data_IF_438658104361
#
_entry.id   IF_438658104361
#
_cell.length_a   1.000
_cell.length_b   1.000
_cell.length_c   1.000
_cell.angle_alpha   90.00
_cell.angle_beta   90.00
_cell.angle_gamma   90.00
#
_symmetry.space_group_name_H-M   'P 1'
#
loop_
_entity.id
_entity.type
_entity.pdbx_description
1 polymer ?
#
# COMPACT_ATOMS: atom_id res chain seq x y z
N UNK A 1 7.66 29.69 -18.62
CA UNK A 1 9.06 30.35 -18.57
C UNK A 1 9.65 29.56 -17.42
N UNK A 2 10.57 28.43 -18.48
CA UNK A 2 11.32 27.52 -17.81
C UNK A 2 12.30 27.75 -16.84
N UNK A 3 11.98 27.39 -15.42
CA UNK A 3 12.21 27.54 -14.07
C UNK A 3 13.81 26.69 -14.51
N UNK A 4 14.72 26.85 -13.65
CA UNK A 4 16.13 26.11 -13.84
C UNK A 4 16.75 25.51 -12.21
N UNK A 5 16.66 24.44 -11.85
CA UNK A 5 17.26 23.89 -11.17
C UNK A 5 18.75 24.33 -10.92
N UNK A 6 19.39 24.53 -9.93
CA UNK A 6 20.51 24.68 -9.55
C UNK A 6 21.22 23.54 -8.25
N UNK A 7 21.78 22.45 -7.99
CA UNK A 7 22.10 22.27 -6.78
C UNK A 7 23.75 22.93 -6.41
N UNK A 8 23.80 23.06 -5.36
CA UNK A 8 25.31 23.63 -4.60
C UNK A 8 25.76 22.20 -3.10
N UNK A 9 26.80 22.03 -3.49
CA UNK A 9 27.40 21.53 -1.92
C UNK A 9 27.89 22.59 -1.38
N UNK A 10 27.35 22.80 -0.13
CA UNK A 10 27.83 23.48 0.79
C UNK A 10 28.27 22.75 1.80
N UNK A 11 29.57 23.46 2.02
CA UNK A 11 30.56 22.92 2.84
C UNK A 11 30.10 22.91 3.95
N UNK A 12 29.90 21.08 4.44
CA UNK A 12 29.50 20.93 5.99
C UNK A 12 28.28 20.69 6.10
N UNK A 13 27.13 20.68 5.83
CA UNK A 13 25.22 20.65 6.32
C UNK A 13 24.40 20.44 5.35
N UNK A 14 24.84 19.63 4.13
CA UNK A 14 23.95 19.35 2.88
C UNK A 14 23.73 19.96 2.07
N UNK A 15 23.00 19.55 1.20
CA UNK A 15 22.56 20.06 -0.49
C UNK A 15 21.68 21.13 -0.57
N UNK A 16 21.60 22.50 -1.25
CA UNK A 16 21.49 23.42 -1.17
C UNK A 16 20.10 23.25 -2.82
N UNK A 17 19.10 23.90 -2.91
CA UNK A 17 18.26 24.02 -4.02
C UNK A 17 18.32 25.14 -3.97
N UNK A 18 19.10 25.96 -5.05
CA UNK A 18 19.24 27.50 -5.27
C UNK A 18 17.79 27.51 -6.53
N UNK A 19 17.21 28.46 -6.51
CA UNK A 19 16.09 29.04 -7.31
C UNK A 19 16.59 30.21 -7.87
N UNK A 20 16.65 30.65 -9.12
CA UNK A 20 16.87 31.98 -9.76
C UNK A 20 16.05 32.38 -10.50
N UNK A 21 15.47 33.66 -10.62
CA UNK A 21 14.35 33.91 -11.00
C UNK A 21 14.87 35.69 -10.87
N UNK A 22 14.10 36.46 -11.94
CA UNK A 22 14.33 37.84 -12.31
C UNK A 22 14.15 38.24 -10.72
N UNK A 23 14.71 39.25 -10.31
CA UNK A 23 15.03 39.71 -8.75
C UNK A 23 15.20 39.35 -7.53
N UNK A 24 15.17 37.79 -7.13
CA UNK A 24 15.88 37.02 -6.35
C UNK A 24 16.38 35.93 -6.16
N UNK A 25 16.88 35.59 -5.22
CA UNK A 25 17.52 34.19 -4.78
C UNK A 25 16.98 33.48 -3.79
N UNK A 26 16.56 31.66 -3.70
CA UNK A 26 16.00 31.76 -2.92
C UNK A 26 16.90 30.50 -2.62
N UNK A 27 16.71 30.04 -1.39
CA UNK A 27 17.99 29.24 -0.10
C UNK A 27 16.71 27.89 0.03
N UNK A 28 16.62 26.60 0.03
CA UNK A 28 15.96 25.65 0.47
C UNK A 28 17.00 24.92 1.12
N UNK A 29 17.19 24.04 2.43
CA UNK A 29 17.73 22.82 2.67
C UNK A 29 17.01 21.71 1.74
N UNK A 30 17.66 20.70 0.64
CA UNK A 30 17.11 19.76 0.71
C UNK A 30 16.91 18.65 1.24
N UNK A 31 18.09 18.49 2.28
CA UNK A 31 18.26 16.90 3.15
C UNK A 31 18.85 17.50 4.16
N UNK A 32 17.37 17.26 5.38
CA UNK A 32 18.17 17.69 6.50
C UNK A 32 17.28 16.72 7.69
N UNK A 33 17.77 15.60 7.96
CA UNK A 33 17.21 14.96 8.98
C UNK A 33 16.63 15.63 10.19
N UNK A 34 15.68 15.38 10.75
CA UNK A 34 14.81 16.57 11.40
C UNK A 34 14.94 15.78 13.03
N UNK A 35 16.17 16.67 13.18
CA UNK A 35 16.65 17.06 14.67
C UNK A 35 17.66 18.43 14.92
N UNK A 36 17.17 19.51 15.37
CA UNK A 36 17.90 20.32 15.79
C UNK A 36 17.69 21.77 14.83
N UNK A 37 16.66 22.37 15.80
CA UNK A 37 16.34 23.98 15.50
C UNK A 37 17.87 24.83 16.02
N UNK A 38 18.36 25.41 14.92
CA UNK A 38 19.25 26.13 15.24
C UNK A 38 19.10 27.79 15.02
N UNK A 39 18.75 28.75 16.05
CA UNK A 39 18.42 29.90 16.24
C UNK A 39 19.94 30.91 15.80
N UNK A 40 19.64 32.11 15.32
CA UNK A 40 20.65 33.20 15.66
C UNK A 40 21.19 33.55 14.49
N UNK A 41 21.29 34.78 13.98
CA UNK A 41 21.75 36.14 13.85
C UNK A 41 23.92 35.64 13.73
N UNK A 42 23.81 36.67 12.89
CA UNK A 42 25.32 36.60 13.13
C UNK A 42 26.34 36.43 11.31
N UNK A 43 26.06 36.92 10.00
CA UNK A 43 27.19 37.14 9.36
C UNK A 43 26.43 37.95 8.30
N UNK A 44 27.20 39.01 9.05
CA UNK A 44 27.54 40.23 8.06
C UNK A 44 28.93 40.14 7.38
N UNK A 45 29.17 40.00 6.17
CA UNK A 45 30.46 39.77 5.65
C UNK A 45 30.45 40.21 4.19
N UNK A 46 31.23 41.35 3.78
CA UNK A 46 31.30 41.97 2.73
C UNK A 46 31.63 41.04 1.54
N UNK A 47 30.72 41.59 0.39
CA UNK A 47 30.93 40.78 -0.75
C UNK A 47 32.47 41.84 -1.35
N UNK A 48 33.88 41.36 -1.22
CA UNK A 48 35.05 41.75 -2.22
C UNK A 48 34.86 40.89 -3.65
N UNK A 49 34.32 41.67 -4.77
CA UNK A 49 34.63 41.13 -5.90
C UNK A 49 36.31 41.36 -6.27
N UNK A 50 36.90 39.55 -6.68
CA UNK A 50 37.83 39.61 -7.49
C UNK A 50 37.68 38.24 -8.54
N UNK A 51 37.77 38.66 -9.77
CA UNK A 51 37.71 38.17 -10.64
C UNK A 51 39.13 37.44 -11.07
N UNK A 52 39.11 36.07 -10.67
CA UNK A 52 40.31 35.30 -11.07
C UNK A 52 40.15 33.81 -12.11
N UNK A 53 40.24 33.55 -13.19
CA UNK A 53 39.58 32.14 -13.82
C UNK A 53 40.29 31.30 -13.10
N UNK A 54 39.96 30.13 -12.35
CA UNK A 54 40.55 29.14 -11.73
C UNK A 54 40.05 27.47 -12.50
N UNK A 55 40.01 27.42 -13.80
CA UNK A 55 39.29 26.05 -14.77
C UNK A 55 39.84 24.81 -13.76
N UNK A 56 38.97 24.70 -12.99
CA UNK A 56 39.54 23.14 -12.17
C UNK A 56 37.77 23.19 -11.59
N UNK A 57 36.97 22.41 -12.62
CA UNK A 57 35.82 21.91 -12.23
C UNK A 57 35.69 21.11 -10.84
N UNK A 58 35.37 21.44 -10.05
CA UNK A 58 35.17 20.37 -8.69
C UNK A 58 34.39 19.42 -9.51
N UNK A 59 34.49 18.34 -9.25
CA UNK A 59 33.94 17.05 -9.74
C UNK A 59 32.44 17.19 -9.26
N UNK A 60 32.36 16.94 -7.85
CA UNK A 60 31.13 17.17 -7.09
C UNK A 60 30.19 18.20 -8.03
N UNK A 61 30.49 19.25 -8.52
CA UNK A 61 29.75 20.63 -9.33
C UNK A 61 29.21 19.90 -10.05
N UNK A 62 30.30 18.61 -10.91
CA UNK A 62 29.62 18.31 -12.38
C UNK A 62 28.76 17.11 -12.27
N UNK A 63 28.65 16.15 -11.32
CA UNK A 63 27.66 15.58 -11.10
C UNK A 63 25.86 16.39 -10.03
N UNK A 64 25.90 17.01 -9.42
CA UNK A 64 24.99 17.37 -9.30
C UNK A 64 24.33 18.22 -10.34
N UNK A 65 25.46 18.66 -11.05
CA UNK A 65 24.42 19.65 -12.15
C UNK A 65 23.80 18.19 -13.19
N UNK A 66 24.03 17.33 -13.44
CA UNK A 66 23.25 15.82 -13.81
C UNK A 66 22.15 15.70 -13.43
N UNK A 67 22.02 15.63 -12.24
CA UNK A 67 20.93 15.32 -11.10
C UNK A 67 20.25 16.55 -11.59
N UNK A 68 20.54 17.96 -11.23
CA UNK A 68 19.65 18.95 -11.26
C UNK A 68 18.97 19.13 -13.12
N UNK A 69 19.54 18.62 -13.91
CA UNK A 69 19.20 18.67 -15.31
C UNK A 69 18.24 17.57 -15.88
N UNK A 70 18.59 16.30 -15.02
CA UNK A 70 17.82 14.91 -15.28
C UNK A 70 15.94 15.53 -14.79
N UNK A 71 16.14 15.87 -12.96
CA UNK A 71 15.15 16.57 -12.54
C UNK A 71 14.67 17.82 -13.54
N UNK A 72 14.93 18.52 -14.21
CA UNK A 72 14.61 19.86 -14.67
C UNK A 72 13.53 18.88 -16.36
N UNK A 73 14.30 17.93 -16.78
CA UNK A 73 13.59 16.84 -17.82
C UNK A 73 12.27 16.23 -17.20
N UNK A 74 12.40 15.85 -16.21
CA UNK A 74 11.14 15.21 -15.20
C UNK A 74 11.76 13.69 -15.36
N UNK A 75 12.78 13.52 -15.70
CA UNK A 75 13.61 11.97 -15.81
C UNK A 75 13.85 11.89 -15.25
N UNK A 76 12.98 10.65 -13.78
CA UNK A 76 13.39 10.39 -12.48
C UNK A 76 14.57 9.18 -12.61
N UNK A 77 14.03 8.39 -13.79
CA UNK A 77 15.79 7.16 -13.78
C UNK A 77 16.47 7.64 -13.75
N UNK A 78 17.35 8.25 -14.95
CA UNK A 78 18.31 9.47 -14.44
C UNK A 78 18.59 10.03 -13.50
N UNK A 79 17.46 10.79 -13.17
CA UNK A 79 18.13 11.38 -11.89
C UNK A 79 18.46 10.21 -10.70
N UNK A 80 18.00 9.10 -10.60
CA UNK A 80 18.43 8.36 -9.44
C UNK A 80 19.64 7.63 -9.43
N UNK A 81 20.05 8.06 -11.25
CA UNK A 81 21.37 6.78 -11.40
C UNK A 81 22.03 8.17 -11.25
N UNK A 82 22.35 9.31 -11.75
CA UNK A 82 22.80 10.17 -11.21
C UNK A 82 23.46 10.49 -9.54
N UNK A 83 22.68 10.49 -9.19
CA UNK A 83 22.67 10.35 -7.56
C UNK A 83 23.33 9.34 -7.05
N UNK A 84 22.87 8.40 -7.13
CA UNK A 84 23.56 7.01 -6.85
C UNK A 84 25.47 7.30 -7.36
N UNK A 85 25.50 7.81 -8.67
CA UNK A 85 26.95 7.86 -9.07
C UNK A 85 27.67 9.38 -8.40
N UNK A 86 27.02 10.19 -8.28
CA UNK A 86 27.60 11.32 -7.36
C UNK A 86 27.75 11.25 -5.94
N UNK A 87 27.08 9.87 -5.08
CA UNK A 87 27.23 9.26 -4.16
C UNK A 87 26.19 10.26 -2.47
N UNK A 88 25.08 11.17 -3.47
CA UNK A 88 24.56 11.65 -2.71
C UNK A 88 23.92 10.34 -1.90
N UNK A 89 22.60 11.27 -0.88
CA UNK A 89 22.18 10.72 -0.42
C UNK A 89 20.70 10.10 -0.86
N UNK A 90 20.39 9.31 -0.88
CA UNK A 90 19.07 8.38 -1.72
C UNK A 90 18.07 9.28 -1.71
N UNK A 91 17.97 9.55 -3.08
CA UNK A 91 16.68 10.72 -3.28
C UNK A 91 15.24 9.70 -3.59
N UNK A 92 14.65 9.16 -2.19
CA UNK A 92 13.68 8.99 -1.77
C UNK A 92 12.00 9.40 -2.50
N UNK A 93 11.37 8.08 -3.32
CA UNK A 93 10.09 8.51 -4.20
C UNK A 93 9.69 9.46 -3.62
N UNK A 94 9.37 9.74 -2.23
CA UNK A 94 8.57 11.14 -1.06
C UNK A 94 9.61 12.22 -1.61
N UNK A 95 10.49 12.63 -1.40
CA UNK A 95 11.54 13.49 -1.53
C UNK A 95 11.29 14.25 -3.18
N UNK A 96 11.73 12.96 -4.21
CA UNK A 96 11.41 13.36 -5.51
C UNK A 96 10.03 13.76 -5.79
N UNK A 97 9.08 13.23 -5.28
CA UNK A 97 7.43 13.89 -5.57
C UNK A 97 7.22 15.13 -5.07
N UNK A 98 8.03 15.45 -3.74
CA UNK A 98 8.11 16.74 -2.82
C UNK A 98 8.91 18.02 -4.50
N UNK A 99 9.68 17.52 -4.67
CA UNK A 99 10.36 18.95 -5.49
C UNK A 99 9.47 18.51 -7.10
N UNK A 100 9.11 17.46 -7.31
CA UNK A 100 8.20 17.51 -8.67
C UNK A 100 6.91 18.70 -8.06
N UNK A 101 5.98 18.21 -7.12
CA UNK A 101 4.89 19.22 -6.84
C UNK A 101 5.31 20.66 -6.16
N UNK A 102 6.91 20.89 -6.39
CA UNK A 102 7.38 21.99 -5.44
C UNK A 102 7.05 23.08 -6.66
N UNK A 103 6.45 22.95 -7.88
CA UNK A 103 6.51 24.06 -8.78
C UNK A 103 5.22 24.64 -8.76
N UNK A 104 4.52 23.72 -8.12
CA UNK A 104 3.09 23.79 -8.34
C UNK A 104 2.35 24.38 -6.95
N UNK A 105 3.14 24.26 -5.86
CA UNK A 105 3.11 24.86 -4.60
C UNK A 105 3.50 26.37 -4.48
N UNK A 106 4.83 26.31 -5.44
CA UNK A 106 5.62 27.68 -6.00
C UNK A 106 4.52 29.02 -6.97
N UNK A 107 3.55 27.91 -7.96
CA UNK A 107 2.86 28.95 -8.60
C UNK A 107 2.05 29.89 -7.75
N UNK A 108 0.93 29.63 -7.08
CA UNK A 108 0.54 30.74 -5.81
C UNK A 108 1.39 31.71 -5.59
N UNK A 109 1.95 31.47 -5.77
CA UNK A 109 3.14 33.11 -5.03
C UNK A 109 4.02 33.59 -6.20
N UNK A 110 3.35 34.52 -7.18
CA UNK A 110 4.05 35.71 -7.94
C UNK A 110 5.48 36.52 -7.16
N UNK A 111 6.66 35.95 -7.83
CA UNK A 111 7.50 36.76 -7.49
C UNK A 111 7.65 38.33 -7.61
N UNK A 112 6.65 39.18 -8.15
CA UNK A 112 6.60 40.54 -8.57
C UNK A 112 5.74 40.75 -7.78
N UNK A 113 4.95 40.39 -7.18
CA UNK A 113 4.06 40.98 -6.00
C UNK A 113 4.38 41.72 -4.99
N UNK A 114 3.76 42.77 -4.51
CA UNK A 114 4.69 43.55 -3.08
C UNK A 114 4.76 43.32 -2.27
N UNK A 115 5.59 43.85 -1.11
CA UNK A 115 6.03 43.36 0.06
C UNK A 115 5.92 44.43 1.07
N UNK A 116 5.32 44.21 2.16
CA UNK A 116 5.65 45.09 3.13
C UNK A 116 6.92 45.20 3.50
N UNK A 117 7.36 46.20 5.00
CA UNK A 117 8.66 45.97 5.40
C UNK A 117 8.63 44.85 5.81
N UNK A 118 7.74 43.89 6.36
CA UNK A 118 8.44 42.99 7.01
C UNK A 118 8.16 41.52 6.15
N UNK A 119 8.23 41.66 4.96
CA UNK A 119 8.16 40.63 4.07
C UNK A 119 7.18 39.94 3.35
N UNK A 120 5.97 40.53 4.01
CA UNK A 120 4.47 39.64 4.07
C UNK A 120 3.94 40.06 2.55
N UNK A 121 3.12 39.45 1.56
CA UNK A 121 2.40 39.92 0.52
C UNK A 121 1.23 41.10 1.24
N UNK A 122 0.81 42.26 0.25
CA UNK A 122 0.47 42.74 0.51
C UNK A 122 -1.04 43.18 0.11
N UNK A 123 -1.56 41.78 -1.21
CA UNK A 123 -2.65 41.35 -1.78
C UNK A 123 -3.45 40.47 -2.26
N UNK A 124 -4.20 40.21 -1.26
CA UNK A 124 -5.28 39.20 -1.26
C UNK A 124 -6.00 38.70 -0.35
N UNK A 125 -6.92 38.66 0.67
CA UNK A 125 -7.91 38.15 1.13
C UNK A 125 -8.34 38.38 2.56
N UNK A 126 -9.22 38.91 2.55
CA UNK A 126 -10.45 39.62 3.62
C UNK A 126 -11.25 38.43 3.96
N UNK A 127 -11.20 38.08 5.14
CA UNK A 127 -12.08 37.11 5.73
C UNK A 127 -13.46 37.70 5.84
N UNK A 128 -14.37 36.99 5.18
CA UNK A 128 -16.03 37.04 5.02
C UNK A 128 -16.37 36.87 7.13
N UNK A 129 -17.32 37.49 7.57
CA UNK A 129 -17.88 37.59 8.98
C UNK A 129 -19.05 36.67 9.05
N UNK A 130 -19.08 36.15 10.26
CA UNK A 130 -20.12 35.01 10.92
C UNK A 130 -21.70 35.52 10.44
N UNK A 131 -22.66 35.13 10.39
CA UNK A 131 -23.62 35.31 10.01
C UNK A 131 -24.63 34.20 11.15
N UNK A 132 -25.07 34.85 12.48
CA UNK A 132 -26.02 34.04 13.30
C UNK A 132 -27.27 34.67 13.24
N UNK A 133 -27.87 33.19 13.93
CA UNK A 133 -29.32 33.46 14.20
C UNK A 133 -30.44 34.09 13.23
N UNK A 134 -31.67 33.22 13.12
CA UNK A 134 -33.00 32.90 13.23
C UNK A 134 -33.43 32.11 13.91
N UNK A 135 -34.61 32.04 15.50
CA UNK A 135 -35.55 31.51 15.81
C UNK A 135 -36.93 31.59 15.30
N UNK A 136 -37.61 30.75 14.80
CA UNK A 136 -38.78 30.92 15.04
C UNK A 136 -39.54 29.48 15.03
N UNK A 137 -40.45 29.35 16.43
CA UNK A 137 -41.73 28.50 16.44
C UNK A 137 -41.97 26.91 15.77
N UNK A 138 -41.98 26.16 17.30
CA UNK A 138 -42.46 24.75 17.69
C UNK A 138 -43.66 24.84 17.46
N UNK A 139 -44.63 24.00 16.73
CA UNK A 139 -45.85 23.62 16.84
C UNK A 139 -46.16 22.34 15.52
N UNK A 140 -45.87 21.33 15.51
CA UNK A 140 -47.32 20.19 14.91
C UNK A 140 -46.76 18.80 15.07
N UNK A 141 -47.85 18.32 15.78
CA UNK A 141 -47.57 16.27 15.30
C UNK A 141 -48.29 16.28 14.40
N UNK A 142 -47.82 14.96 13.65
CA UNK A 142 -47.95 14.05 13.34
C UNK A 142 -47.29 13.21 12.14
N UNK A 143 -46.22 11.96 13.01
CA UNK A 143 -46.13 11.24 11.98
C UNK A 143 -46.40 10.75 10.76
N UNK A 144 -45.87 10.04 9.85
CA UNK A 144 -46.51 9.34 8.76
C UNK A 144 -46.04 7.68 8.99
N UNK A 145 -47.45 7.20 8.64
CA UNK A 145 -47.47 5.84 8.63
C UNK A 145 -46.24 4.60 7.89
N UNK A 146 -45.18 4.16 8.54
CA UNK A 146 -44.71 2.83 7.91
C UNK A 146 -45.56 2.33 6.84
N UNK A 147 -44.90 2.46 5.37
CA UNK A 147 -45.19 1.83 4.80
C UNK A 147 -44.41 0.50 4.25
N UNK A 148 -45.19 -0.49 4.36
CA UNK A 148 -44.57 -1.98 4.44
C UNK A 148 -43.96 -2.29 3.35
N UNK A 149 -42.57 -2.06 3.13
CA UNK A 149 -41.91 -2.07 1.84
C UNK A 149 -41.98 -4.16 1.93
N UNK A 150 -42.43 -4.60 1.14
CA UNK A 150 -42.87 -5.91 0.51
C UNK A 150 -41.77 -5.63 0.03
N UNK A 151 -40.83 -7.24 0.63
CA UNK A 151 -39.83 -7.56 -0.16
C UNK A 151 -39.76 -8.16 -1.33
N UNK A 152 -39.17 -7.55 -2.68
CA UNK A 152 -39.19 -7.51 -4.01
C UNK A 152 -37.77 -7.64 -3.63
N UNK A 153 -37.37 -9.33 -3.46
CA UNK A 153 -36.01 -10.06 -3.63
C UNK A 153 -36.23 -9.94 -5.33
N UNK A 154 -35.49 -8.67 -6.04
CA UNK A 154 -34.74 -9.13 -6.77
C UNK A 154 -33.47 -9.89 -7.53
N UNK A 155 -33.36 -10.52 -7.73
CA UNK A 155 -32.64 -11.02 -8.54
C UNK A 155 -32.21 -10.22 -9.41
N UNK A 156 -30.68 -9.52 -9.26
CA UNK A 156 -30.53 -8.58 -9.53
C UNK A 156 -29.47 -9.16 -10.68
N UNK A 157 -29.75 -9.84 -12.21
CA UNK A 157 -28.76 -10.52 -12.62
C UNK A 157 -27.62 -9.77 -12.73
N UNK A 158 -26.52 -10.67 -11.80
CA UNK A 158 -25.54 -10.43 -11.49
C UNK A 158 -24.67 -10.18 -13.01
N UNK A 159 -23.91 -8.29 -12.93
CA UNK A 159 -23.30 -8.09 -13.82
C UNK A 159 -22.18 -9.01 -13.88
N UNK A 160 -21.57 -9.19 -15.53
CA UNK A 160 -20.88 -10.03 -16.04
C UNK A 160 -18.99 -9.23 -14.78
N UNK A 161 -18.99 -7.90 -14.36
CA UNK A 161 -17.89 -7.63 -14.04
C UNK A 161 -17.93 -8.45 -12.22
N UNK A 162 -19.26 -8.33 -11.69
CA UNK A 162 -19.51 -8.63 -10.36
C UNK A 162 -18.75 -10.18 -10.55
N UNK A 163 -19.29 -11.01 -11.32
CA UNK A 163 -18.86 -12.13 -11.24
C UNK A 163 -17.34 -12.42 -11.55
N UNK A 164 -16.52 -11.43 -12.20
CA UNK A 164 -14.86 -11.09 -12.26
C UNK A 164 -14.48 -10.57 -11.07
N UNK A 165 -14.99 -10.10 -10.39
CA UNK A 165 -14.83 -9.46 -8.84
C UNK A 165 -14.73 -10.86 -7.33
N UNK A 166 -16.13 -11.02 -7.81
CA UNK A 166 -16.38 -12.78 -7.09
C UNK A 166 -15.19 -13.34 -6.78
N UNK A 167 -14.50 -13.59 -8.49
CA UNK A 167 -13.99 -14.80 -8.59
C UNK A 167 -12.38 -14.30 -8.27
N UNK A 168 -11.77 -13.18 -8.53
CA UNK A 168 -10.18 -12.61 -8.32
C UNK A 168 -10.18 -11.55 -7.58
N UNK A 169 -10.99 -11.24 -6.99
CA UNK A 169 -10.88 -10.12 -6.28
C UNK A 169 -10.10 -10.76 -4.59
N UNK A 170 -10.56 -11.64 -4.33
CA UNK A 170 -10.62 -12.44 -2.72
C UNK A 170 -8.92 -13.37 -3.21
N UNK A 171 -8.36 -13.15 -4.09
CA UNK A 171 -7.00 -13.89 -4.24
C UNK A 171 -5.94 -13.45 -3.76
N UNK A 172 -4.98 -13.82 -3.69
CA UNK A 172 -3.76 -13.27 -2.80
C UNK A 172 -2.87 -13.16 -4.52
N UNK A 173 -1.52 -12.15 -4.39
CA UNK A 173 -0.78 -12.00 -5.81
C UNK A 173 -0.74 -13.64 -6.55
N UNK A 174 -0.05 -14.55 -5.94
CA UNK A 174 0.51 -16.09 -6.03
C UNK A 174 -0.68 -16.96 -6.68
N UNK A 175 -1.91 -16.84 -5.88
CA UNK A 175 -3.28 -17.63 -6.73
C UNK A 175 -3.51 -16.53 -7.73
N UNK A 176 -3.69 -15.30 -7.35
CA UNK A 176 -4.19 -14.56 -8.72
C UNK A 176 -3.74 -14.57 -10.16
N UNK A 177 -2.32 -14.45 -9.48
CA UNK A 177 -1.00 -14.97 -10.93
C UNK A 177 -1.47 -16.72 -11.71
N UNK A 178 -1.73 -17.46 -10.81
CA UNK A 178 -1.80 -19.04 -11.23
C UNK A 178 -3.43 -18.81 -12.43
N UNK A 179 -4.68 -18.40 -12.05
CA UNK A 179 -5.40 -18.29 -12.27
C UNK A 179 -5.23 -16.98 -13.91
N UNK A 180 -4.94 -16.16 -13.81
CA UNK A 180 -4.39 -15.67 -14.79
C UNK A 180 -3.15 -16.46 -15.82
N UNK A 181 -2.19 -17.04 -15.60
CA UNK A 181 -2.10 -18.12 -16.22
C UNK A 181 -3.02 -19.00 -17.32
N UNK A 182 -3.20 -19.59 -16.28
CA UNK A 182 -4.71 -21.00 -16.65
C UNK A 182 -5.76 -20.52 -17.41
N UNK A 183 -6.18 -18.70 -17.52
CA UNK A 183 -6.92 -18.29 -18.27
C UNK A 183 -5.84 -17.92 -19.53
N UNK A 184 -5.03 -17.42 -19.49
CA UNK A 184 -3.83 -17.02 -20.68
C UNK A 184 -3.81 -18.57 -21.66
N UNK A 185 -3.50 -19.49 -20.83
CA UNK A 185 -2.92 -20.91 -21.84
C UNK A 185 -3.95 -21.58 -22.51
N UNK A 186 -5.27 -20.67 -22.02
CA UNK A 186 -7.05 -21.39 -21.86
C UNK A 186 -7.21 -20.26 -23.55
N UNK A 187 -6.91 -19.24 -23.56
CA UNK A 187 -7.02 -18.37 -24.79
C UNK A 187 -6.00 -18.97 -26.18
N UNK A 188 -4.89 -18.96 -25.43
CA UNK A 188 -3.94 -19.66 -26.68
C UNK A 188 -4.09 -20.80 -27.11
N UNK A 189 -4.80 -21.83 -26.50
CA UNK A 189 -5.08 -22.98 -27.35
C UNK A 189 -6.66 -23.11 -28.37
N UNK A 190 -7.52 -22.42 -27.35
CA UNK A 190 -8.93 -22.36 -27.71
C UNK A 190 -9.65 -21.37 -27.86
N UNK A 191 -8.68 -20.17 -28.02
CA UNK A 191 -9.17 -18.50 -28.58
C UNK A 191 -9.83 -18.63 -29.89
N UNK A 192 -9.43 -19.27 -30.44
CA UNK A 192 -9.57 -18.78 -32.21
C UNK A 192 -11.19 -19.55 -32.66
N UNK A 193 -11.35 -20.71 -31.32
CA UNK A 193 -12.39 -21.57 -31.64
C UNK A 193 -13.85 -21.29 -30.77
N UNK A 194 -13.91 -19.96 -30.29
CA UNK A 194 -14.41 -19.42 -29.63
C UNK A 194 -15.79 -19.15 -30.29
N UNK A 195 -16.82 -19.44 -30.11
CA UNK A 195 -18.29 -18.51 -30.17
C UNK A 195 -18.26 -17.07 -29.92
N UNK A 196 -19.51 -16.64 -31.02
CA UNK A 196 -18.74 -14.73 -31.08
C UNK A 196 -19.39 -14.69 -29.29
N UNK A 197 -20.20 -15.36 -28.71
CA UNK A 197 -20.05 -14.91 -26.93
C UNK A 197 -19.53 -15.07 -25.84
N UNK A 198 -18.59 -16.60 -26.16
CA UNK A 198 -17.56 -16.97 -25.27
C UNK A 198 -16.62 -15.56 -26.09
N UNK A 199 -16.51 -15.67 -27.01
CA UNK A 199 -15.07 -14.45 -27.53
C UNK A 199 -15.23 -13.03 -26.61
N UNK A 200 -16.46 -12.74 -26.87
CA UNK A 200 -16.77 -11.41 -25.99
C UNK A 200 -16.67 -11.60 -24.21
N UNK A 201 -17.10 -12.47 -24.13
CA UNK A 201 -17.06 -12.98 -22.75
C UNK A 201 -15.42 -12.84 -22.06
N UNK A 202 -14.30 -14.17 -23.05
CA UNK A 202 -13.21 -13.97 -23.51
C UNK A 202 -12.57 -12.12 -23.10
N UNK A 203 -13.05 -11.13 -24.19
CA UNK A 203 -12.44 -10.18 -24.02
C UNK A 203 -12.37 -9.44 -23.18
N UNK A 204 -13.90 -9.29 -22.41
CA UNK A 204 -14.16 -8.77 -20.86
C UNK A 204 -13.26 -9.82 -19.67
N UNK A 205 -13.20 -10.73 -19.48
CA UNK A 205 -12.23 -11.43 -18.64
C UNK A 205 -10.62 -10.77 -18.49
N UNK A 206 -10.24 -10.68 -20.27
CA UNK A 206 -8.82 -10.36 -20.57
C UNK A 206 -8.89 -9.18 -19.76
N UNK A 207 -9.90 -7.85 -20.22
CA UNK A 207 -9.58 -6.75 -19.82
C UNK A 207 -9.56 -6.24 -18.56
N UNK A 208 -10.77 -7.02 -17.66
CA UNK A 208 -10.73 -7.12 -16.11
C UNK A 208 -9.47 -7.73 -15.48
N UNK A 209 -8.30 -8.84 -15.91
CA UNK A 209 -7.21 -9.43 -15.64
C UNK A 209 -6.21 -8.59 -15.63
N UNK A 210 -5.72 -7.45 -17.12
CA UNK A 210 -4.89 -6.54 -17.46
C UNK A 210 -5.26 -5.73 -16.68
N UNK A 211 -6.01 -4.94 -15.83
CA UNK A 211 -6.25 -3.84 -14.88
C UNK A 211 -5.75 -4.44 -13.44
N UNK A 212 -6.57 -5.74 -12.75
CA UNK A 212 -5.70 -6.39 -11.82
C UNK A 212 -4.22 -6.44 -12.10
N UNK A 213 -3.99 -6.70 -13.18
CA UNK A 213 -2.37 -7.09 -13.25
C UNK A 213 -2.04 -6.18 -12.66
N UNK A 214 -2.40 -5.02 -13.10
CA UNK A 214 -1.47 -3.51 -13.16
C UNK A 214 -1.16 -3.25 -11.86
N UNK A 215 -2.52 -3.13 -10.98
CA UNK A 215 -2.57 -3.14 -9.79
C UNK A 215 -1.36 -4.01 -9.10
N UNK A 216 -1.59 -5.26 -8.99
CA UNK A 216 -0.65 -6.07 -8.23
C UNK A 216 0.89 -5.80 -8.82
N UNK A 217 0.93 -5.91 -10.00
CA UNK A 217 2.53 -4.98 -10.08
C UNK A 217 2.77 -3.72 -9.34
N UNK A 218 1.68 -2.74 -9.32
CA UNK A 218 2.09 -1.22 -8.47
C UNK A 218 1.99 -2.11 -7.35
N UNK A 219 1.58 -3.19 -6.44
CA UNK A 219 1.53 -3.30 -5.00
C UNK A 219 2.72 -3.51 -4.32
N UNK A 220 3.55 -2.61 -4.16
CA UNK A 220 5.10 -2.53 -3.03
C UNK A 220 5.00 -3.47 -2.39
N UNK A 221 3.85 -4.31 -1.26
CA UNK A 221 4.17 -5.34 -0.53
C UNK A 221 4.11 -6.72 -0.85
N UNK A 222 4.85 -6.80 -1.64
CA UNK A 222 4.59 -8.61 -2.58
C UNK A 222 6.66 -9.52 -2.15
N UNK A 223 6.37 -10.34 -2.31
CA UNK A 223 8.03 -11.21 -2.19
C UNK A 223 8.10 -10.90 -3.91
N UNK A 224 9.67 -11.23 -3.83
CA UNK A 224 10.31 -11.48 -5.07
C UNK A 224 9.77 -12.47 -6.05
N UNK A 225 9.22 -13.60 -5.26
CA UNK A 225 8.59 -14.97 -6.14
C UNK A 225 6.72 -14.25 -6.15
N UNK A 226 6.33 -13.79 -5.69
CA UNK A 226 5.36 -13.19 -6.28
C UNK A 226 5.24 -12.25 -7.36
N UNK A 227 5.90 -11.41 -7.72
CA UNK A 227 6.38 -10.58 -8.54
C UNK A 227 6.30 -11.02 -9.45
N UNK A 228 7.44 -12.03 -9.88
CA UNK A 228 8.21 -12.80 -10.83
C UNK A 228 7.02 -13.93 -11.37
N UNK A 229 6.01 -14.43 -10.12
CA UNK A 229 4.83 -14.89 -11.01
C UNK A 229 4.09 -14.25 -11.21
N UNK A 230 3.85 -12.60 -10.87
CA UNK A 230 2.39 -11.81 -11.84
C UNK A 230 3.12 -11.53 -12.97
N UNK A 231 4.65 -11.48 -13.36
CA UNK A 231 5.40 -11.31 -14.66
C UNK A 231 5.08 -12.01 -15.34
N UNK A 232 4.93 -13.00 -15.01
CA UNK A 232 5.31 -14.41 -16.02
C UNK A 232 3.66 -14.78 -15.95
N UNK A 233 2.40 -14.38 -15.31
CA UNK A 233 1.14 -13.95 -15.75
C UNK A 233 0.52 -12.78 -16.44
N UNK A 234 1.20 -11.79 -16.81
CA UNK A 234 1.14 -11.18 -17.63
C UNK A 234 1.40 -11.29 -18.92
N UNK A 235 3.05 -12.25 -19.15
CA UNK A 235 3.24 -12.55 -20.40
C UNK A 235 2.57 -13.93 -20.94
N UNK A 236 1.91 -14.56 -20.33
CA UNK A 236 0.91 -16.03 -20.58
C UNK A 236 0.13 -15.20 -20.87
N UNK A 237 -0.75 -14.41 -20.42
CA UNK A 237 -2.17 -13.72 -20.45
C UNK A 237 -2.15 -12.68 -21.76
N UNK A 238 -0.94 -12.04 -21.94
CA UNK A 238 -0.60 -11.33 -23.57
C UNK A 238 -0.06 -12.25 -24.57
N UNK A 239 0.22 -13.45 -24.59
CA UNK A 239 0.40 -14.34 -25.67
C UNK A 239 -0.38 -15.42 -25.92
N UNK A 240 -1.48 -15.73 -24.90
CA UNK A 240 -2.61 -16.58 -24.73
C UNK A 240 -3.62 -15.81 -25.76
N UNK A 241 -3.51 -14.46 -25.61
CA UNK A 241 -4.45 -13.07 -26.17
C UNK A 241 -4.01 -13.19 -27.75
N UNK A 242 -2.86 -13.10 -27.95
CA UNK A 242 -2.50 -12.64 -29.37
C UNK A 242 -2.55 -14.21 -29.94
N UNK A 243 -2.47 -15.48 -29.27
CA UNK A 243 -2.55 -16.55 -30.21
C UNK A 243 -3.74 -17.09 -30.36
N UNK A 244 -4.59 -16.82 -29.35
CA UNK A 244 -6.31 -16.51 -29.65
C UNK A 244 -7.13 -15.59 -30.33
N UNK A 245 -5.75 -14.73 -31.19
CA UNK A 245 -6.32 -13.70 -31.81
C UNK A 245 -7.81 -12.93 -30.97
N UNK A 246 -7.45 -12.85 -29.79
CA UNK A 246 -8.42 -11.67 -28.77
C UNK A 246 -7.69 -10.55 -28.69
N UNK A 247 -6.35 -10.36 -29.13
CA UNK A 247 -5.70 -9.40 -29.19
C UNK A 247 -4.49 -9.53 -30.22
N UNK A 248 -4.24 -8.05 -31.15
CA UNK A 248 -3.41 -7.66 -31.72
C UNK A 248 -1.52 -7.94 -31.33
N UNK A 249 -1.21 -8.12 -32.23
CA UNK A 249 0.62 -7.92 -32.14
C UNK A 249 0.80 -6.68 -31.86
N UNK A 250 1.42 -6.13 -30.85
CA UNK A 250 1.50 -4.53 -31.15
C UNK A 250 0.86 -3.45 -29.98
N UNK A 251 -0.37 -4.30 -29.65
CA UNK A 251 -0.89 -3.38 -28.69
C UNK A 251 -0.78 -4.24 -27.35
N UNK A 252 0.77 -4.04 -26.77
CA UNK A 252 0.57 -3.50 -25.31
C UNK A 252 0.30 -2.82 -24.85
N UNK A 253 -0.85 -3.31 -23.69
CA UNK A 253 -1.58 -2.10 -22.68
C UNK A 253 -0.15 -1.63 -21.80
N UNK A 254 -0.27 -0.39 -21.81
CA UNK A 254 0.46 0.55 -21.37
C UNK A 254 1.39 -0.07 -19.99
N UNK A 255 0.57 -0.45 -18.71
CA UNK A 255 0.81 -1.09 -17.98
C UNK A 255 2.23 -2.27 -18.22
N UNK A 256 2.26 -3.23 -19.48
CA UNK A 256 2.86 -3.76 -19.91
C UNK A 256 4.12 -3.31 -20.42
N UNK A 257 3.98 -1.82 -21.20
CA UNK A 257 5.42 -1.45 -21.63
C UNK A 257 6.28 -1.34 -20.74
N UNK A 258 5.84 -0.96 -19.48
CA UNK A 258 7.01 -0.55 -17.99
C UNK A 258 7.41 -1.94 -17.82
N UNK A 259 6.79 -3.14 -18.16
CA UNK A 259 7.21 -4.33 -17.76
C UNK A 259 7.88 -4.90 -18.71
N UNK A 260 7.53 -4.74 -19.99
CA UNK A 260 8.42 -4.74 -21.25
C UNK A 260 9.87 -4.47 -21.19
N UNK A 261 10.14 -3.15 -20.75
CA UNK A 261 10.94 -2.62 -20.40
C UNK A 261 12.33 -3.71 -19.62
N UNK A 262 11.56 -4.27 -19.08
CA UNK A 262 12.89 -4.98 -17.94
C UNK A 262 12.73 -6.36 -19.04
N UNK A 263 11.67 -7.25 -18.85
CA UNK A 263 11.89 -8.34 -19.72
C UNK A 263 12.71 -8.45 -21.03
N UNK A 264 12.28 -7.26 -21.84
CA UNK A 264 13.42 -7.18 -23.04
C UNK A 264 14.94 -7.40 -22.78
N UNK A 265 15.38 -6.79 -21.42
CA UNK A 265 16.54 -6.62 -21.02
C UNK A 265 17.55 -7.85 -20.36
N UNK A 266 16.75 -8.79 -20.61
CA UNK A 266 17.01 -10.25 -19.87
C UNK A 266 17.71 -11.34 -21.31
N UNK A 267 16.93 -10.73 -22.38
CA UNK A 267 17.20 -11.25 -23.49
C UNK A 267 18.42 -10.86 -24.39
N UNK A 268 19.53 -10.27 -24.03
CA UNK A 268 20.37 -10.06 -24.54
C UNK A 268 21.58 -10.81 -23.79
N UNK A 269 22.10 -12.00 -24.15
CA UNK A 269 23.05 -12.83 -23.57
C UNK A 269 23.93 -12.21 -22.58
N UNK A 270 24.29 -12.98 -21.13
CA UNK A 270 24.82 -12.55 -20.36
C UNK A 270 26.52 -12.36 -20.53
N UNK A 271 26.96 -10.66 -20.20
CA UNK A 271 28.14 -10.19 -20.11
C UNK A 271 28.83 -11.77 -19.06
N UNK A 272 29.75 -12.01 -19.88
CA UNK A 272 30.43 -13.13 -18.96
C UNK A 272 31.38 -12.05 -17.52
N UNK A 273 30.61 -12.62 -16.94
CA UNK A 273 31.66 -12.71 -15.39
C UNK A 273 32.55 -13.04 -15.40
N UNK A 274 34.07 -12.09 -15.02
CA UNK A 274 35.02 -12.46 -14.74
C UNK A 274 35.01 -12.51 -13.32
N UNK A 275 35.48 -13.68 -12.29
CA UNK A 275 36.28 -13.71 -11.17
C UNK A 275 36.54 -12.60 -10.53
N UNK A 276 35.91 -11.51 -10.10
CA UNK A 276 36.89 -10.70 -9.43
C UNK A 276 36.95 -11.12 -8.32
N UNK A 277 38.61 -10.87 -7.69
CA UNK A 277 39.26 -11.32 -6.45
C UNK A 277 38.34 -10.75 -5.40
N UNK A 278 37.90 -11.80 -4.83
CA UNK A 278 37.11 -11.05 -3.51
C UNK A 278 38.25 -10.07 -2.30
N UNK A 279 37.20 -9.10 -1.99
CA UNK A 279 38.42 -7.96 -0.73
C UNK A 279 38.17 -8.73 0.64
N UNK A 280 39.46 -9.09 1.09
CA UNK A 280 39.33 -9.58 2.38
C UNK A 280 38.43 -8.11 3.17
N UNK A 281 37.86 -8.79 3.59
CA UNK A 281 36.73 -7.73 5.04
C UNK A 281 37.82 -8.05 6.59
N UNK A 282 38.15 -7.33 6.96
CA UNK A 282 39.41 -7.04 8.19
C UNK A 282 38.41 -6.84 9.06
N UNK A 283 38.17 -7.40 10.28
CA UNK A 283 37.15 -7.97 11.16
C UNK A 283 37.36 -6.52 12.53
N UNK A 284 36.92 -6.00 12.91
CA UNK A 284 36.23 -5.21 13.84
C UNK A 284 35.05 -5.14 14.08
N UNK A 285 34.51 -5.37 15.33
CA UNK A 285 32.99 -5.24 16.03
C UNK A 285 32.29 -4.23 15.88
N UNK A 286 31.79 -3.72 15.01
CA UNK A 286 30.43 -2.06 15.34
C UNK A 286 29.43 -3.16 15.71
N UNK A 287 28.82 -2.90 17.22
CA UNK A 287 27.30 -2.98 16.69
C UNK A 287 26.25 -3.15 15.61
N UNK A 288 25.58 -4.40 16.32
CA UNK A 288 24.82 -5.45 15.45
C UNK A 288 23.89 -4.13 15.44
N UNK A 289 22.92 -3.46 14.69
CA UNK A 289 21.50 -2.75 14.51
C UNK A 289 20.71 -4.10 14.72
N UNK A 290 19.93 -3.96 15.80
CA UNK A 290 18.86 -5.39 15.41
C UNK A 290 17.86 -4.87 14.91
N UNK A 291 17.31 -5.47 14.06
CA UNK A 291 16.22 -5.63 13.45
C UNK A 291 15.18 -5.43 14.37
N UNK A 292 13.98 -4.60 13.83
CA UNK A 292 13.01 -4.60 14.68
C UNK A 292 12.22 -5.69 15.79
N UNK A 293 12.38 -5.85 17.25
CA UNK A 293 11.85 -6.96 17.59
C UNK A 293 10.60 -7.32 17.19
N UNK A 294 10.39 -8.85 17.01
CA UNK A 294 9.01 -9.41 16.69
C UNK A 294 8.66 -9.12 17.46
N UNK A 295 7.18 -8.97 17.25
CA UNK A 295 6.14 -8.24 18.80
C UNK A 295 5.28 -9.82 19.00
N UNK A 296 6.34 -11.00 19.22
CA UNK A 296 5.63 -12.30 19.68
C UNK A 296 4.41 -12.15 20.92
N UNK A 297 3.03 -11.73 19.88
CA UNK A 297 2.16 -12.90 20.88
C UNK A 297 2.18 -14.09 19.78
N UNK A 298 1.25 -15.66 20.24
CA UNK A 298 1.18 -16.55 19.58
C UNK A 298 1.16 -16.29 17.95
N UNK A 299 0.11 -15.40 17.60
CA UNK A 299 0.42 -15.37 16.18
C UNK A 299 1.57 -14.43 15.36
N UNK A 300 2.57 -15.59 15.24
CA UNK A 300 3.70 -15.48 14.49
C UNK A 300 3.47 -15.41 12.94
N UNK A 301 4.31 -16.38 12.60
CA UNK A 301 4.32 -16.51 10.68
C UNK A 301 3.87 -18.13 10.80
N UNK A 302 2.86 -18.29 10.54
CA UNK A 302 1.95 -19.90 10.30
C UNK A 302 2.40 -20.00 8.72
N UNK A 303 2.73 -21.25 8.07
CA UNK A 303 2.55 -21.98 6.65
C UNK A 303 0.85 -21.53 6.53
N UNK A 304 0.86 -21.51 5.53
CA UNK A 304 -1.18 -21.46 4.89
C UNK A 304 -1.29 -23.25 5.13
N UNK A 305 -0.45 -24.31 4.53
CA UNK A 305 -0.70 -25.96 4.08
C UNK A 305 -1.06 -26.31 5.79
N UNK A 306 0.00 -25.27 6.73
CA UNK A 306 -0.11 -25.95 8.41
C UNK A 306 -1.35 -24.87 8.95
N UNK A 307 -1.52 -24.15 8.81
CA UNK A 307 -2.90 -23.71 9.30
C UNK A 307 -4.33 -23.72 8.40
N UNK A 308 -4.34 -24.79 7.35
CA UNK A 308 -5.20 -25.07 6.65
C UNK A 308 -6.11 -24.23 5.76
N UNK A 309 -5.14 -23.21 5.42
CA UNK A 309 -6.13 -21.71 5.00
C UNK A 309 -5.73 -21.65 3.03
N UNK A 310 -6.87 -21.49 2.38
CA UNK A 310 -6.75 -20.87 1.45
C UNK A 310 -7.29 -19.78 0.89
N UNK A 311 -6.69 -19.12 0.84
CA UNK A 311 -7.20 -17.15 0.70
C UNK A 311 -8.09 -17.53 -0.79
N UNK A 312 -9.18 -16.65 -0.72
CA UNK A 312 -10.33 -16.06 -1.83
C UNK A 312 -10.97 -17.47 -1.64
N UNK A 313 -10.76 -18.47 -1.17
CA UNK A 313 -12.54 -19.82 -1.62
C UNK A 313 -13.74 -19.63 -0.78
N UNK A 314 -13.64 -18.49 -0.03
CA UNK A 314 -14.96 -18.38 0.87
C UNK A 314 -14.40 -19.14 2.28
N UNK A 315 -15.82 -18.84 2.99
CA UNK A 315 -15.40 -19.39 4.60
C UNK A 315 -15.50 -20.81 5.05
N UNK A 316 -15.71 -21.76 3.93
CA UNK A 316 -15.29 -23.25 4.06
C UNK A 316 -14.06 -23.69 3.91
N UNK A 317 -13.18 -22.64 3.35
CA UNK A 317 -11.86 -23.45 2.70
C UNK A 317 -11.03 -22.64 3.84
N UNK A 318 -11.18 -20.90 4.26
CA UNK A 318 -10.50 -20.17 4.64
C UNK A 318 -10.96 -20.27 6.07
N UNK A 319 -11.95 -20.21 6.89
CA UNK A 319 -12.33 -20.23 8.14
C UNK A 319 -12.07 -21.70 8.81
N UNK A 320 -12.82 -23.11 8.35
CA UNK A 320 -12.51 -24.33 8.97
C UNK A 320 -11.24 -24.44 9.59
N UNK A 321 -10.19 -24.47 8.37
CA UNK A 321 -8.96 -24.84 8.42
C UNK A 321 -8.40 -23.81 9.33
N UNK A 322 -8.94 -22.70 9.76
CA UNK A 322 -8.25 -21.81 10.87
C UNK A 322 -8.66 -22.21 12.18
N UNK A 323 -9.65 -22.44 12.19
CA UNK A 323 -10.62 -22.95 13.67
C UNK A 323 -10.31 -24.20 14.31
N UNK A 324 -9.91 -25.10 13.00
CA UNK A 324 -9.16 -26.80 13.51
C UNK A 324 -7.65 -26.43 14.22
N UNK A 325 -6.81 -25.79 13.16
CA UNK A 325 -5.69 -24.90 13.70
C UNK A 325 -5.81 -24.59 15.06
N UNK A 326 -6.39 -23.54 15.46
CA UNK A 326 -6.58 -22.17 16.47
C UNK A 326 -7.18 -23.36 17.78
N UNK A 327 -7.94 -24.42 17.37
CA UNK A 327 -8.50 -25.77 18.53
C UNK A 327 -7.20 -26.69 18.84
N UNK A 328 -6.59 -26.88 18.00
CA UNK A 328 -5.38 -28.13 17.96
C UNK A 328 -4.15 -26.94 19.15
N UNK A 329 -3.65 -26.00 18.40
CA UNK A 329 -2.69 -25.24 19.18
C UNK A 329 -3.24 -24.82 20.30
N UNK A 330 -5.17 -24.99 20.83
CA UNK A 330 -5.39 -24.92 22.38
C UNK A 330 -6.41 -26.38 22.58
N UNK A 331 -5.37 -27.26 23.33
CA UNK A 331 -5.76 -28.66 23.12
C UNK A 331 -7.07 -28.68 24.81
N UNK A 332 -7.00 -27.74 25.64
CA UNK A 332 -7.65 -27.86 26.89
C UNK A 332 -8.77 -27.15 26.51
N UNK A 333 -8.74 -26.19 25.30
CA UNK A 333 -10.29 -25.40 24.96
C UNK A 333 -11.05 -26.55 24.03
N UNK A 334 -12.42 -26.70 24.59
CA UNK A 334 -13.59 -27.39 23.57
C UNK A 334 -13.78 -26.87 22.64
N UNK A 335 -14.75 -27.23 21.62
CA UNK A 335 -15.18 -26.37 20.64
C UNK A 335 -16.62 -27.01 21.06
N UNK A 336 -16.95 -25.32 21.11
CA UNK A 336 -18.51 -24.93 21.06
C UNK A 336 -19.18 -25.58 19.55
N UNK A 337 -20.77 -25.30 20.17
CA UNK A 337 -21.94 -25.75 19.08
C UNK A 337 -21.17 -25.03 17.50
N UNK A 338 -21.44 -25.36 16.16
CA UNK A 338 -21.19 -24.52 15.05
C UNK A 338 -22.21 -23.39 14.96
N UNK A 339 -23.24 -23.51 15.83
CA UNK A 339 -23.97 -21.98 15.88
C UNK A 339 -24.04 -21.34 16.79
N UNK A 340 -22.91 -21.47 17.92
CA UNK A 340 -22.77 -20.66 19.09
C UNK A 340 -22.27 -19.07 18.72
N UNK A 341 -23.03 -18.21 19.38
CA UNK A 341 -22.49 -17.30 18.67
C UNK A 341 -21.16 -16.66 19.06
N UNK A 342 -20.36 -16.01 18.33
CA UNK A 342 -19.46 -14.77 18.28
C UNK A 342 -18.07 -15.38 18.65
N UNK A 343 -18.09 -16.73 19.41
CA UNK A 343 -17.12 -17.53 20.36
C UNK A 343 -16.89 -18.93 19.60
N UNK A 344 -16.02 -19.69 19.02
CA UNK A 344 -16.07 -20.91 18.63
C UNK A 344 -15.05 -21.99 19.40
N UNK A 345 -13.95 -21.75 20.24
CA UNK A 345 -13.97 -22.29 22.01
C UNK A 345 -13.93 -21.35 22.87
N UNK A 346 -14.43 -22.56 24.21
CA UNK A 346 -13.70 -22.71 25.21
C UNK A 346 -12.72 -23.19 25.95
N UNK A 347 -11.84 -22.14 26.54
CA UNK A 347 -11.45 -23.48 27.43
C UNK A 347 -11.66 -23.42 28.80
N UNK A 348 -12.02 -24.51 29.20
CA UNK A 348 -12.64 -25.26 30.55
C UNK A 348 -11.73 -24.17 32.15
N UNK A 349 -10.58 -24.22 31.95
CA UNK A 349 -9.81 -24.43 32.76
C UNK A 349 -9.34 -22.63 32.94
N UNK A 350 -9.03 -21.94 31.69
CA UNK A 350 -8.71 -20.63 32.01
C UNK A 350 -10.09 -19.64 31.98
N UNK A 351 -11.04 -20.22 31.54
CA UNK A 351 -12.38 -19.99 31.38
C UNK A 351 -12.46 -18.41 30.40
N UNK A 352 -11.68 -18.96 29.17
CA UNK A 352 -11.30 -18.16 28.34
C UNK A 352 -12.35 -18.58 26.94
N UNK A 353 -12.92 -18.08 26.54
CA UNK A 353 -13.72 -17.80 25.35
C UNK A 353 -12.85 -17.25 23.95
N UNK A 354 -12.99 -17.96 23.11
CA UNK A 354 -12.10 -17.95 21.93
C UNK A 354 -12.98 -17.61 20.68
N UNK A 355 -12.40 -16.78 20.07
CA UNK A 355 -13.26 -16.41 18.59
C UNK A 355 -12.10 -16.74 17.22
N UNK A 356 -11.80 -17.85 16.58
CA UNK A 356 -10.94 -17.56 15.16
C UNK A 356 -11.85 -17.09 14.26
N UNK A 357 -10.77 -16.17 13.55
CA UNK A 357 -11.76 -15.49 12.34
C UNK A 357 -10.65 -15.38 11.75
N UNK A 358 -10.70 -15.08 10.39
CA UNK A 358 -9.81 -15.32 9.03
C UNK A 358 -10.41 -13.62 8.31
N UNK A 359 -8.93 -12.94 8.04
CA UNK A 359 -9.22 -11.83 6.99
C UNK A 359 -8.18 -11.92 6.35
N UNK A 360 -8.79 -11.97 5.16
CA UNK A 360 -7.83 -11.52 3.39
C UNK A 360 -7.38 -10.39 3.24
N UNK A 361 -6.05 -9.63 3.91
CA UNK A 361 -6.29 -8.31 3.65
C UNK A 361 -5.83 -7.51 2.36
N UNK A 362 -5.52 -8.98 1.30
CA UNK A 362 -5.34 -8.95 0.01
C UNK A 362 -6.43 -8.33 -0.92
N UNK A 363 -7.78 -8.79 -0.21
CA UNK A 363 -8.99 -8.19 -0.87
C UNK A 363 -8.57 -7.24 -1.63
N UNK A 364 -9.00 -6.85 -2.70
CA UNK A 364 -9.37 -5.96 -3.20
C UNK A 364 -10.30 -4.21 -2.94
N UNK A 365 -10.75 -4.66 -2.38
CA UNK A 365 -11.78 -4.25 -1.56
C UNK A 365 -11.20 -3.25 -0.19
N UNK A 366 -9.69 -4.21 0.89
CA UNK A 366 -9.42 -3.71 1.57
C UNK A 366 -7.67 -3.08 1.33
N UNK A 367 -7.68 -3.27 0.26
CA UNK A 367 -6.14 -2.57 -0.45
C UNK A 367 -6.63 -1.45 -1.11
N UNK A 368 -7.82 -0.96 -1.41
CA UNK A 368 -8.62 0.52 -2.28
C UNK A 368 -9.01 1.52 -0.86
N UNK A 369 -9.30 0.46 0.26
CA UNK A 369 -9.83 1.33 1.30
C UNK A 369 -9.58 0.33 2.87
N UNK A 370 -8.52 0.91 2.97
CA UNK A 370 -7.87 0.11 4.57
C UNK A 370 -8.44 0.47 5.54
N UNK A 371 -9.19 1.66 5.76
CA UNK A 371 -10.03 1.49 7.05
C UNK A 371 -11.19 0.89 6.83
N UNK A 372 -11.53 -0.18 6.05
CA UNK A 372 -12.63 -1.24 6.21
C UNK A 372 -11.95 -2.29 6.99
N UNK A 373 -10.87 -2.42 7.09
CA UNK A 373 -9.84 -3.39 7.96
C UNK A 373 -10.72 -3.23 9.36
N UNK A 374 -10.32 -1.74 9.98
CA UNK A 374 -10.82 -1.93 11.53
C UNK A 374 -12.65 -1.34 11.53
N UNK A 375 -13.44 -1.20 10.50
CA UNK A 375 -14.87 -1.50 10.76
C UNK A 375 -15.05 -3.15 10.80
N UNK A 376 -14.78 -3.81 10.16
CA UNK A 376 -14.69 -5.00 9.95
C UNK A 376 -14.18 -5.78 11.42
N UNK A 377 -13.29 -5.24 12.24
CA UNK A 377 -12.62 -5.85 13.26
C UNK A 377 -13.43 -5.12 14.40
N UNK A 378 -14.02 -3.57 14.39
CA UNK A 378 -14.84 -3.72 15.12
C UNK A 378 -15.66 -4.30 15.35
N UNK A 379 -16.62 -4.76 14.05
CA UNK A 379 -17.22 -5.49 14.87
C UNK A 379 -17.32 -6.99 15.12
N UNK A 380 -16.28 -7.92 14.80
CA UNK A 380 -15.87 -8.79 15.60
C UNK A 380 -15.82 -8.46 17.04
N UNK A 381 -15.42 -7.27 17.48
CA UNK A 381 -14.93 -6.89 18.77
C UNK A 381 -16.21 -6.70 19.36
N UNK A 382 -16.69 -5.91 18.79
CA UNK A 382 -18.17 -5.35 19.62
C UNK A 382 -19.03 -6.83 19.72
N UNK A 383 -19.47 -7.79 18.78
CA UNK A 383 -19.99 -9.16 19.20
C UNK A 383 -19.01 -9.72 19.81
N UNK A 384 -17.81 -9.92 20.36
CA UNK A 384 -17.56 -10.87 21.69
C UNK A 384 -17.55 -9.76 22.89
N UNK A 385 -17.32 -8.63 22.86
CA UNK A 385 -17.52 -8.00 23.96
C UNK A 385 -19.15 -7.52 24.70
N UNK A 386 -20.48 -7.54 23.66
CA UNK A 386 -21.20 -7.27 24.08
C UNK A 386 -21.85 -8.63 23.37
N UNK A 387 -21.31 -9.47 23.95
CA UNK A 387 -21.55 -10.99 23.75
C UNK A 387 -23.21 -11.63 24.53
N UNK A 388 -23.89 -11.90 23.86
CA UNK A 388 -25.50 -12.40 24.77
C UNK A 388 -25.65 -13.67 23.76
N UNK A 389 -26.17 -14.93 25.03
CA UNK A 389 -26.06 -16.13 24.42
C UNK A 389 -27.47 -16.83 23.85
N UNK A 390 -27.33 -17.48 22.78
CA UNK A 390 -28.92 -17.95 21.89
C UNK A 390 -28.89 -18.75 23.34
N UNK A 391 -30.74 -18.90 23.68
CA UNK A 391 -31.41 -19.51 24.58
C UNK A 391 -31.07 -21.06 24.06
N UNK A 392 -30.64 -21.91 25.04
CA UNK A 392 -30.68 -23.60 25.33
C UNK A 392 -28.75 -24.10 24.52
N UNK A 393 -28.15 -23.34 24.02
CA UNK A 393 -27.11 -23.89 23.42
C UNK A 393 -25.68 -22.89 23.03
N UNK A 394 -25.81 -21.90 24.03
CA UNK A 394 -24.35 -21.04 23.99
C UNK A 394 -24.14 -21.32 25.54
N UNK A 395 -22.85 -20.32 25.29
CA UNK A 395 -22.00 -20.28 26.85
C UNK A 395 -22.21 -19.27 27.77
N UNK A 396 -22.44 -19.80 28.94
CA UNK A 396 -23.13 -18.31 30.00
C UNK A 396 -22.07 -17.40 29.63
N UNK A 397 -22.01 -16.19 30.03
CA UNK A 397 -21.40 -14.93 30.08
C UNK A 397 -20.84 -15.13 31.41
N UNK A 398 -21.17 -16.01 32.04
CA UNK A 398 -20.61 -15.64 33.92
C UNK A 398 -19.32 -16.67 34.14
N UNK A 399 -19.09 -17.53 33.33
CA UNK A 399 -18.26 -18.60 33.00
C UNK A 399 -17.20 -17.94 32.04
N UNK A 400 -17.26 -17.18 31.21
CA UNK A 400 -16.57 -16.27 30.71
C UNK A 400 -15.36 -15.15 31.65
N UNK A 401 -14.32 -15.56 31.49
CA UNK A 401 -12.80 -14.67 32.40
C UNK A 401 -12.51 -13.64 31.74
N UNK A 402 -11.88 -14.28 30.16
CA UNK A 402 -11.50 -13.67 29.03
C UNK A 402 -11.90 -13.76 27.96
N UNK A 403 -11.92 -12.74 27.09
CA UNK A 403 -12.51 -13.00 25.48
C UNK A 403 -11.26 -12.69 24.49
N UNK A 404 -10.48 -13.67 24.13
CA UNK A 404 -9.86 -13.74 22.49
C UNK A 404 -10.30 -13.59 20.99
N UNK A 405 -9.61 -13.04 20.31
CA UNK A 405 -9.85 -13.11 19.00
C UNK A 405 -8.66 -13.80 18.51
N UNK A 406 -8.72 -14.75 17.74
CA UNK A 406 -7.19 -14.77 17.07
C UNK A 406 -7.56 -14.94 15.61
N UNK A 407 -6.77 -13.59 14.57
CA UNK A 407 -6.93 -13.23 13.76
C UNK A 407 -5.89 -13.65 12.91
N UNK A 408 -6.60 -14.77 11.99
CA UNK A 408 -5.16 -14.95 10.70
C UNK A 408 -5.60 -13.92 9.64
N UNK A 409 -4.51 -13.34 9.10
CA UNK A 409 -4.47 -12.74 7.60
C UNK A 409 -3.05 -12.86 7.19
N UNK A 410 -3.24 -12.67 5.27
CA UNK A 410 -2.03 -12.72 4.78
C UNK A 410 -0.72 -11.62 5.24
N UNK A 411 0.53 -12.73 5.03
CA UNK A 411 1.67 -12.44 5.20
C UNK A 411 2.13 -11.20 4.67
N UNK A 412 1.33 -10.58 3.26
CA UNK A 412 1.60 -9.46 2.65
C UNK A 412 0.99 -8.23 2.57
N UNK A 413 0.28 -8.05 4.09
CA UNK A 413 -0.42 -6.96 4.79
C UNK A 413 0.26 -5.95 4.84
N UNK A 414 -0.03 -4.92 4.13
CA UNK A 414 0.48 -3.29 4.03
C UNK A 414 1.29 -2.64 5.42
N UNK A 415 2.11 -1.88 5.97
CA UNK A 415 2.33 -1.48 6.63
C UNK A 415 0.72 -0.23 7.19
N UNK A 416 0.17 0.08 6.11
CA UNK A 416 -1.51 1.18 6.03
C UNK A 416 -2.43 0.27 6.52
N UNK A 417 -2.28 -1.18 6.02
CA UNK A 417 -3.55 -1.47 6.76
C UNK A 417 -2.92 -2.55 7.49
N UNK A 418 -2.02 -2.03 8.83
CA UNK A 418 -1.51 -2.58 9.89
C UNK A 418 -1.58 -1.59 10.35
N UNK A 419 -2.03 -0.22 10.62
CA UNK A 419 -2.38 0.65 11.28
C UNK A 419 -3.53 0.57 12.05
N UNK A 420 -4.45 0.08 11.01
CA UNK A 420 -6.43 -0.28 11.14
C UNK A 420 -6.06 -1.49 11.91
N UNK A 421 -5.03 -2.49 11.59
CA UNK A 421 -5.00 -3.80 12.85
C UNK A 421 -4.32 -3.43 14.33
N UNK A 422 -3.51 -2.59 14.43
CA UNK A 422 -3.03 -1.81 15.52
C UNK A 422 -4.06 -1.09 16.12
N UNK A 423 -4.92 0.03 15.49
CA UNK A 423 -6.02 0.42 16.06
C UNK A 423 -7.35 -0.35 16.47
N UNK A 424 -7.47 -1.68 15.79
CA UNK A 424 -8.60 -2.69 16.39
C UNK A 424 -8.49 -2.96 17.19
N UNK A 425 -6.99 -3.48 17.57
CA UNK A 425 -6.35 -4.00 18.46
C UNK A 425 -6.25 -3.42 19.99
N UNK A 426 -6.08 -2.11 20.05
CA UNK A 426 -6.43 -0.93 21.00
C UNK A 426 -7.89 -0.93 21.29
N UNK A 427 -8.63 -0.64 20.54
CA UNK A 427 -10.27 -0.46 20.60
C UNK A 427 -10.66 -1.99 21.47
N UNK A 428 -10.27 -3.23 21.02
CA UNK A 428 -10.60 -4.19 21.66
C UNK A 428 -9.91 -4.61 22.95
N UNK A 429 -9.25 -4.25 23.33
CA UNK A 429 -8.48 -4.19 24.75
C UNK A 429 -9.24 -3.13 25.52
N UNK A 430 -9.58 -2.21 24.94
CA UNK A 430 -10.25 -0.91 25.68
C UNK A 430 -11.90 -1.35 25.70
N UNK A 431 -12.53 -2.67 25.04
CA UNK A 431 -13.43 -3.60 25.44
C UNK A 431 -13.59 -4.57 26.10
N UNK A 432 -12.61 -4.94 26.74
CA UNK A 432 -12.01 -6.35 27.29
C UNK A 432 -11.26 -7.60 26.38
N UNK A 433 -11.29 -6.65 25.29
CA UNK A 433 -11.36 -8.17 24.54
C UNK A 433 -9.92 -8.18 23.81
N UNK A 434 -9.25 -9.31 24.05
CA UNK A 434 -7.72 -9.40 22.97
C UNK A 434 -7.84 -9.76 21.61
N UNK A 435 -6.95 -8.99 20.87
CA UNK A 435 -6.72 -9.43 19.50
C UNK A 435 -5.61 -9.98 19.49
N UNK A 436 -5.20 -11.42 19.33
CA UNK A 436 -3.80 -12.60 18.59
C UNK A 436 -3.86 -12.50 17.16
N UNK A 437 -2.64 -11.71 16.12
CA UNK A 437 -2.88 -11.94 15.14
C UNK A 437 -1.78 -12.58 14.61
N UNK A 438 -2.19 -13.86 13.65
CA UNK A 438 -1.33 -14.68 13.48
C UNK A 438 -0.73 -14.16 11.74
N UNK A 439 0.35 -14.14 10.84
CA UNK A 439 0.48 -13.79 9.67
C UNK A 439 0.34 -15.33 8.89
N UNK A 440 -0.28 -15.47 7.82
CA UNK A 440 -0.33 -16.68 6.77
C UNK A 440 0.58 -16.63 5.92
N UNK A 441 1.76 -17.51 5.82
CA UNK A 441 2.68 -17.60 4.81
C UNK A 441 2.22 -18.29 3.68
N UNK A 442 1.86 -18.23 2.43
CA UNK A 442 1.29 -18.34 1.12
C UNK A 442 1.99 -19.68 0.31
#
# INVERSE_FOLDING_TARGET
>A
MIRTFRLTNARRIGVELHFRGPGACWRAPALQDRSGICTEAGCRGRLVDRGGLRRGSDPAAVEFGLIAQALNRGDFAHANIAAVLARAPELSREAAARLANAEKKLAKYDPDEPRDWHGRWTSGGVAGPASAATAESAADRRGPPKLAVSGVSGDAADTREQAFERKYDELGPVDFAKEVIQFGDRLGREGRSFSPAERERALAEYAFLQDRLSFWLDYDYKPATAHANLLSAALTLYQGAINGGIARAGELPRSMVDVGGAVWAFDNLPPRIRPSTKPNFESTPGARVEAPREIEGIGGVVNNREAGIVWGKGVKEQGEGWELYVGKENPDAVNLAPNAKAFDHFNLTTQEAISAKTLNTLSVSYIKKPERIYQKLKGYVDAAADYEPRVGADLDPSDIRSKTIQLAISEYTSPTQWQYLQRAKRYGRDRGVSIVITRIRE
#
